data_IF_175137099122
#
_entry.id   IF_175137099122
#
_cell.length_a   1.000
_cell.length_b   1.000
_cell.length_c   1.000
_cell.angle_alpha   90.00
_cell.angle_beta   90.00
_cell.angle_gamma   90.00
#
_symmetry.space_group_name_H-M   'P 1'
#
loop_
_entity.id
_entity.type
_entity.pdbx_description
1 polymer ?
#
# COMPACT_ATOMS: atom_id res chain seq x y z
N UNK A 1 -13.87 57.42 -8.02
CA UNK A 1 -14.53 56.26 -8.57
C UNK A 1 -13.61 54.91 -8.62
N UNK A 2 -13.88 53.47 -8.22
CA UNK A 2 -13.83 52.78 -8.07
C UNK A 2 -13.21 51.97 -8.82
N UNK A 3 -11.71 51.14 -8.84
CA UNK A 3 -11.55 50.04 -9.69
C UNK A 3 -10.54 49.15 -8.99
N UNK A 4 -11.30 48.71 -7.87
CA UNK A 4 -10.39 47.41 -7.44
C UNK A 4 -10.48 46.11 -7.93
N UNK A 5 -8.76 45.68 -8.18
CA UNK A 5 -8.55 44.79 -8.86
C UNK A 5 -8.59 43.35 -8.04
N UNK A 6 -9.76 43.08 -9.17
CA UNK A 6 -10.32 41.40 -8.80
C UNK A 6 -8.97 40.39 -9.02
N UNK A 7 -8.78 39.84 -7.76
CA UNK A 7 -8.04 39.06 -7.40
C UNK A 7 -8.71 37.68 -7.78
N UNK A 8 -8.22 36.76 -8.59
CA UNK A 8 -8.93 35.77 -8.79
C UNK A 8 -8.21 34.99 -7.56
N UNK A 9 -9.84 34.23 -6.37
CA UNK A 9 -9.39 33.07 -5.74
C UNK A 9 -8.97 32.12 -6.50
N UNK A 10 -8.03 31.56 -6.72
CA UNK A 10 -8.30 29.95 -6.68
C UNK A 10 -8.82 29.65 -6.02
N UNK A 11 -9.43 28.80 -6.53
CA UNK A 11 -10.17 27.42 -5.66
C UNK A 11 -9.10 26.94 -4.67
N UNK A 12 -8.83 26.46 -3.55
CA UNK A 12 -8.11 25.54 -2.64
C UNK A 12 -8.83 24.55 -2.91
N UNK A 13 -7.98 23.63 -3.94
CA UNK A 13 -8.85 22.02 -4.02
C UNK A 13 -8.85 21.75 -2.60
N UNK A 14 -9.79 21.57 -1.85
CA UNK A 14 -10.31 20.76 -0.70
C UNK A 14 -9.19 19.58 -1.21
N UNK A 15 -7.78 19.31 -0.85
CA UNK A 15 -7.61 17.92 -0.65
C UNK A 15 -8.60 17.00 -0.19
N UNK A 16 -9.71 16.34 -0.68
CA UNK A 16 -10.15 15.54 -0.03
C UNK A 16 -9.65 15.01 1.33
N UNK A 17 -9.55 14.26 2.44
CA UNK A 17 -8.88 13.62 3.33
C UNK A 17 -8.94 12.40 2.71
N UNK A 18 -7.29 11.94 2.39
CA UNK A 18 -7.68 10.23 1.99
C UNK A 18 -7.88 9.43 2.68
N UNK A 19 -8.68 8.86 2.43
CA UNK A 19 -9.06 7.64 3.75
C UNK A 19 -7.88 7.07 4.49
N UNK A 20 -7.79 7.62 5.78
CA UNK A 20 -6.43 7.25 7.03
C UNK A 20 -6.32 5.82 6.68
N UNK A 21 -5.83 4.85 6.10
CA UNK A 21 -5.89 3.54 6.55
C UNK A 21 -5.45 3.02 8.11
N UNK A 22 -6.06 2.33 8.75
CA UNK A 22 -5.09 2.22 9.90
C UNK A 22 -3.79 2.14 9.73
N UNK A 23 -3.56 2.33 11.27
CA UNK A 23 -1.77 2.69 10.95
C UNK A 23 -1.23 0.92 10.77
N UNK A 24 -1.85 -0.29 10.84
CA UNK A 24 -1.21 -1.33 10.43
C UNK A 24 -1.62 -1.51 9.08
N UNK A 25 -2.83 -1.52 8.47
CA UNK A 25 -2.64 -1.60 7.50
C UNK A 25 -2.12 -0.73 6.37
N UNK A 26 -1.44 0.88 6.84
CA UNK A 26 -0.66 1.71 6.07
C UNK A 26 0.93 0.88 6.62
N UNK A 27 1.12 0.62 7.50
CA UNK A 27 2.32 -0.07 7.72
C UNK A 27 2.59 -1.57 6.63
N UNK A 28 1.64 -2.49 6.40
CA UNK A 28 2.04 -3.17 5.65
C UNK A 28 2.16 -2.47 3.69
N UNK A 29 1.42 -1.71 4.07
CA UNK A 29 1.12 -1.67 2.51
C UNK A 29 2.98 -1.09 2.33
N UNK A 30 3.01 0.26 3.01
CA UNK A 30 4.29 0.72 2.83
C UNK A 30 5.38 -0.65 2.75
N UNK A 31 5.40 -1.05 3.54
CA UNK A 31 6.34 -2.04 3.48
C UNK A 31 6.69 -3.24 2.43
N UNK A 32 5.35 -3.15 1.71
CA UNK A 32 5.51 -4.13 0.37
C UNK A 32 5.63 -3.40 -1.03
N UNK A 33 5.62 -1.89 -0.64
CA UNK A 33 5.91 -1.15 -1.49
C UNK A 33 7.43 -0.30 -1.69
N UNK A 34 8.00 -0.59 -0.68
CA UNK A 34 9.06 0.20 -0.65
C UNK A 34 10.20 -0.72 -0.72
N UNK A 35 10.82 -0.29 -1.79
CA UNK A 35 12.17 -1.02 -2.81
C UNK A 35 13.54 -1.67 -2.14
N UNK A 36 13.79 -0.45 -1.24
CA UNK A 36 14.63 -0.78 -0.31
C UNK A 36 14.54 -1.98 0.80
N UNK A 37 13.09 -2.77 1.27
CA UNK A 37 12.87 -3.66 2.22
C UNK A 37 13.17 -4.97 1.76
N UNK A 38 13.91 -5.99 2.29
CA UNK A 38 14.61 -7.01 1.58
C UNK A 38 13.10 -7.92 1.56
N UNK A 39 13.40 -9.31 1.11
CA UNK A 39 12.27 -9.83 0.45
C UNK A 39 11.39 -10.59 1.86
N UNK A 40 12.81 -10.75 3.26
CA UNK A 40 11.89 -11.51 4.16
C UNK A 40 11.22 -10.13 4.40
N UNK A 41 11.02 -8.97 4.67
CA UNK A 41 10.24 -8.03 5.70
C UNK A 41 8.88 -8.18 4.65
N UNK A 42 9.59 -8.28 3.51
CA UNK A 42 8.23 -8.41 2.82
C UNK A 42 6.98 -9.45 3.06
N UNK A 43 7.62 -10.37 2.86
CA UNK A 43 7.51 -12.09 3.55
C UNK A 43 6.57 -11.96 4.45
N UNK A 44 7.43 -11.03 5.43
CA UNK A 44 6.60 -11.30 7.21
C UNK A 44 5.18 -10.01 6.73
N UNK A 45 5.25 -8.78 5.83
CA UNK A 45 4.32 -7.80 5.74
C UNK A 45 3.17 -9.04 5.16
N UNK A 46 3.27 -9.56 4.13
CA UNK A 46 2.55 -10.23 3.45
C UNK A 46 2.10 -11.63 4.63
N UNK A 47 2.46 -11.87 5.53
CA UNK A 47 1.90 -12.64 6.33
C UNK A 47 0.98 -12.23 7.49
N UNK A 48 1.76 -10.87 7.76
CA UNK A 48 0.75 -10.16 8.83
C UNK A 48 -0.55 -9.42 8.02
N UNK A 49 -0.96 -9.42 7.00
CA UNK A 49 -1.85 -9.50 6.47
C UNK A 49 -2.74 -10.35 6.24
N UNK A 50 -2.16 -11.80 5.77
CA UNK A 50 -2.95 -12.98 5.97
C UNK A 50 -3.14 -12.79 7.58
N UNK A 51 -3.05 -13.08 8.19
CA UNK A 51 -3.08 -12.98 9.87
C UNK A 51 -4.18 -12.39 10.23
N UNK A 52 -4.21 -10.90 9.79
CA UNK A 52 -4.92 -10.22 10.54
C UNK A 52 -6.06 -9.90 9.29
N UNK A 53 -6.16 -10.84 7.93
CA UNK A 53 -6.96 -10.20 7.34
C UNK A 53 -8.78 -10.95 7.54
N UNK A 54 -9.08 -11.72 8.31
CA UNK A 54 -10.46 -11.52 9.44
C UNK A 54 -11.03 -10.27 9.91
N UNK A 55 -9.65 -9.30 10.50
CA UNK A 55 -9.94 -7.96 11.37
C UNK A 55 -10.24 -7.38 10.56
N UNK A 56 -9.12 -7.31 9.23
CA UNK A 56 -9.27 -6.72 8.42
C UNK A 56 -10.97 -6.29 7.60
N UNK A 57 -11.56 -7.14 6.81
CA UNK A 57 -11.68 -7.64 6.32
C UNK A 57 -13.46 -7.17 6.46
N UNK A 58 -14.20 -6.42 7.85
CA UNK A 58 -14.81 -6.27 8.49
C UNK A 58 -14.78 -4.76 8.93
N UNK A 59 -13.42 -4.04 8.35
CA UNK A 59 -13.32 -2.43 8.71
C UNK A 59 -13.83 -2.09 7.23
N UNK A 60 -14.44 -1.30 7.69
CA UNK A 60 -14.45 0.33 6.34
C UNK A 60 -13.50 0.23 5.57
N UNK A 61 -12.57 0.06 5.74
CA UNK A 61 -11.40 0.64 4.86
C UNK A 61 -11.09 -0.08 4.31
N UNK A 62 -11.36 -1.90 4.34
CA UNK A 62 -11.27 -3.18 3.73
C UNK A 62 -10.80 -2.96 2.19
N UNK A 63 -11.94 -2.53 1.56
CA UNK A 63 -12.10 -2.40 -0.01
C UNK A 63 -10.67 -1.65 -0.73
N UNK A 64 -10.47 -0.55 0.35
CA UNK A 64 -9.25 0.28 -0.03
C UNK A 64 -7.92 -0.25 -0.05
N UNK A 65 -8.07 -1.34 1.53
CA UNK A 65 -6.47 -1.60 2.04
C UNK A 65 -6.41 -2.93 0.68
N UNK A 66 -7.70 -3.72 0.16
CA UNK A 66 -7.48 -4.92 -0.45
C UNK A 66 -6.54 -4.03 -1.73
N UNK A 67 -7.40 -2.99 -2.93
CA UNK A 67 -6.88 -2.32 -3.67
C UNK A 67 -5.58 -2.32 -3.77
N UNK A 68 -4.94 -1.20 -2.33
CA UNK A 68 -3.91 -1.12 -1.91
C UNK A 68 -2.75 -2.53 -2.43
N UNK A 69 -3.32 -3.46 -1.37
CA UNK A 69 -2.60 -4.86 -0.83
C UNK A 69 -2.21 -5.71 -2.66
N UNK A 70 -3.41 -5.35 -3.48
CA UNK A 70 -3.31 -5.94 -4.99
C UNK A 70 -2.52 -5.57 -5.57
N UNK A 71 -2.47 -3.89 -6.14
CA UNK A 71 -1.22 -3.53 -6.35
C UNK A 71 0.27 -3.94 -6.08
N UNK A 72 0.18 -3.86 -4.54
CA UNK A 72 1.49 -3.82 -3.91
C UNK A 72 2.01 -5.63 -4.20
N UNK A 73 1.18 -6.42 -4.24
CA UNK A 73 1.20 -7.47 -4.46
C UNK A 73 1.82 -7.95 -6.26
N UNK A 74 1.02 -6.91 -6.94
CA UNK A 74 1.53 -7.31 -8.51
C UNK A 74 2.26 -6.38 -9.13
N UNK A 75 3.05 -5.43 -7.94
CA UNK A 75 4.35 -5.35 -8.19
C UNK A 75 5.54 -6.32 -8.13
N UNK A 76 5.45 -6.65 -6.47
CA UNK A 76 5.84 -7.53 -6.11
C UNK A 76 5.91 -9.02 -6.89
N UNK A 77 5.56 -9.08 -7.41
CA UNK A 77 5.09 -10.41 -8.33
C UNK A 77 5.91 -10.31 -10.16
N UNK A 78 5.64 -8.61 -10.31
CA UNK A 78 6.36 -8.32 -11.33
C UNK A 78 7.97 -8.28 -10.98
N UNK A 79 8.34 -7.91 -9.85
CA UNK A 79 9.95 -7.47 -9.68
C UNK A 79 10.57 -8.63 -8.94
N UNK A 80 9.75 -9.37 -8.11
CA UNK A 80 10.76 -11.00 -7.81
C UNK A 80 10.58 -11.83 -8.83
N UNK A 81 11.77 -12.54 -9.01
CA UNK A 81 12.44 -13.30 -10.10
C UNK A 81 11.64 -14.89 -9.32
N UNK A 82 11.13 -15.40 -10.24
CA UNK A 82 11.40 -17.26 -9.62
C UNK A 82 12.67 -17.34 -9.15
N UNK A 83 12.69 -17.85 -7.59
CA UNK A 83 13.71 -18.44 -7.03
C UNK A 83 13.31 -20.12 -7.22
N UNK A 84 14.01 -20.51 -8.43
CA UNK A 84 14.03 -22.06 -8.55
C UNK A 84 14.97 -22.53 -7.85
N UNK A 85 14.24 -22.97 -6.79
CA UNK A 85 14.30 -24.15 -5.83
C UNK A 85 15.20 -25.50 -6.51
N UNK A 86 16.32 -24.76 -6.43
CA UNK A 86 17.76 -25.51 -6.53
C UNK A 86 17.36 -26.57 -4.96
N UNK A 87 16.54 -27.49 -5.61
CA UNK A 87 17.01 -29.01 -4.72
C UNK A 87 18.00 -29.05 -4.84
N UNK A 88 18.61 -29.35 -3.23
CA UNK A 88 19.75 -29.38 -2.84
C UNK A 88 20.13 -30.84 -3.44
N UNK A 89 21.06 -30.93 -4.71
CA UNK A 89 21.22 -32.34 -4.55
C UNK A 89 21.87 -33.22 -3.47
N UNK A 90 20.90 -34.56 -3.34
CA UNK A 90 20.78 -34.99 -2.36
C UNK A 90 22.53 -35.72 -1.60
N UNK A 91 22.44 -35.70 -1.01
CA UNK A 91 23.52 -35.91 -0.06
C UNK A 91 23.83 -37.70 -0.61
#
# INVERSE_FOLDING_TARGET
MTSQIMRGSVPLQQMAPQPILPGDQDAIIRTLNDVNQGDESKLKAVQDAWNMFDVFSVTPTFDQFLDSLMRAFMKLFSETVPQFIQENNTQ
#
